data_IF_246667252051
#
_entry.id   IF_246667252051
#
_cell.length_a   1.000
_cell.length_b   1.000
_cell.length_c   1.000
_cell.angle_alpha   90.00
_cell.angle_beta   90.00
_cell.angle_gamma   90.00
#
_symmetry.space_group_name_H-M   'P 1'
#
loop_
_entity.id
_entity.type
_entity.pdbx_description
1 polymer ?
#
# COMPACT_ATOMS: atom_id res chain seq x y z
N UNK A 1 -5.98 11.72 3.39
CA UNK A 1 -5.59 10.30 4.13
C UNK A 1 -5.59 9.39 2.41
N UNK A 2 -6.78 9.32 1.51
CA UNK A 2 -6.49 8.74 0.89
C UNK A 2 -5.39 8.71 -0.10
N UNK A 3 -4.69 9.88 -0.29
CA UNK A 3 -3.77 9.79 -0.78
C UNK A 3 -1.98 9.01 -0.20
N UNK A 4 -2.17 9.50 1.21
CA UNK A 4 -1.32 8.58 2.15
C UNK A 4 -1.19 6.74 1.93
N UNK A 5 -1.99 6.77 1.53
CA UNK A 5 -2.36 5.48 1.40
C UNK A 5 -2.63 4.14 0.27
N UNK A 6 -2.64 5.27 -0.97
CA UNK A 6 -2.08 5.18 -1.73
C UNK A 6 -0.75 5.27 -2.80
N UNK A 7 0.07 6.33 -1.88
CA UNK A 7 1.44 6.14 -1.63
C UNK A 7 2.17 4.94 -1.42
N UNK A 8 1.66 4.75 -0.43
CA UNK A 8 2.19 3.45 0.38
C UNK A 8 2.02 2.04 -0.36
N UNK A 9 0.90 2.37 -0.88
CA UNK A 9 -0.37 1.49 -1.73
C UNK A 9 0.45 1.35 -3.53
N UNK A 10 0.80 2.15 -3.86
CA UNK A 10 1.53 2.22 -5.11
C UNK A 10 3.25 2.03 -5.73
N UNK A 11 3.81 2.44 -3.95
CA UNK A 11 5.61 2.83 -4.60
C UNK A 11 5.97 4.04 -5.18
N UNK A 12 4.46 4.96 -5.47
CA UNK A 12 5.03 6.17 -6.14
C UNK A 12 4.83 7.16 -4.99
N UNK A 13 6.01 7.26 -4.38
CA UNK A 13 6.02 8.50 -3.36
C UNK A 13 6.07 10.26 -3.61
N UNK A 14 6.62 10.58 -4.75
CA UNK A 14 6.70 11.56 -5.57
C UNK A 14 4.93 12.27 -6.16
N UNK A 15 4.06 11.37 -6.47
CA UNK A 15 2.99 11.90 -6.93
C UNK A 15 2.21 12.52 -5.75
N UNK A 16 1.70 13.59 -6.32
CA UNK A 16 0.50 14.36 -5.95
C UNK A 16 -0.75 13.87 -5.55
N UNK A 17 -1.42 13.57 -6.81
CA UNK A 17 -2.50 13.31 -7.45
C UNK A 17 -2.80 11.82 -8.08
N UNK A 18 -2.85 10.89 -7.50
CA UNK A 18 -3.25 9.58 -7.94
C UNK A 18 -4.21 9.27 -8.54
N UNK A 19 -5.45 10.26 -8.07
CA UNK A 19 -6.33 9.68 -8.80
C UNK A 19 -6.82 10.72 -10.10
N UNK A 20 -6.16 11.05 -10.54
CA UNK A 20 -5.87 12.34 -12.44
C UNK A 20 -6.63 11.06 -12.71
N UNK A 21 -6.94 11.37 -14.11
CA UNK A 21 -7.30 10.79 -14.87
C UNK A 21 -7.04 11.33 -16.04
N UNK A 22 -6.30 12.62 -16.36
CA UNK A 22 -5.33 13.21 -17.22
C UNK A 22 -3.98 12.88 -17.18
N UNK A 23 -3.57 11.40 -17.92
CA UNK A 23 -2.56 10.88 -17.97
C UNK A 23 -1.86 10.84 -19.58
N UNK A 24 -0.87 11.11 -19.72
CA UNK A 24 -0.08 10.19 -21.26
C UNK A 24 0.36 9.19 -20.84
N UNK A 25 0.49 8.28 -21.54
CA UNK A 25 1.54 6.95 -21.22
C UNK A 25 1.48 6.53 -22.66
N UNK A 26 3.34 5.91 -22.54
CA UNK A 26 4.50 5.48 -23.65
C UNK A 26 3.35 4.57 -23.69
N UNK A 27 3.58 3.92 -25.32
CA UNK A 27 3.42 2.98 -26.04
C UNK A 27 3.74 1.57 -24.96
N UNK A 28 5.09 1.59 -25.18
CA UNK A 28 6.30 0.56 -24.30
C UNK A 28 5.01 0.12 -22.93
N UNK A 29 4.55 0.96 -22.37
CA UNK A 29 4.38 0.99 -21.17
C UNK A 29 2.57 0.31 -20.99
N UNK A 30 2.27 0.65 -22.11
CA UNK A 30 0.50 0.16 -22.57
C UNK A 30 0.81 -0.77 -22.86
N UNK A 31 2.19 -1.51 -23.61
CA UNK A 31 2.06 -3.06 -24.41
C UNK A 31 2.43 -4.03 -23.28
N UNK A 32 3.12 -3.49 -22.26
CA UNK A 32 3.17 -4.24 -21.02
C UNK A 32 2.42 -4.44 -20.36
N UNK A 33 1.59 -3.44 -19.57
CA UNK A 33 -0.15 -3.91 -18.84
C UNK A 33 -1.05 -4.39 -19.55
N UNK A 34 -1.20 -5.68 -18.83
CA UNK A 34 -2.89 -5.89 -19.52
C UNK A 34 -4.24 -5.06 -19.05
N UNK A 35 -4.26 -5.02 -19.67
CA UNK A 35 -5.47 -3.80 -20.21
C UNK A 35 -6.79 -4.40 -19.97
N UNK A 36 -7.05 -5.61 -20.42
CA UNK A 36 -8.62 -6.20 -19.89
C UNK A 36 -8.55 -6.63 -18.32
N UNK A 37 -7.59 -6.74 -17.54
CA UNK A 37 -7.65 -6.46 -16.51
C UNK A 37 -7.20 -5.74 -15.05
N UNK A 38 -7.39 -4.51 -16.35
CA UNK A 38 -7.59 -3.06 -15.00
C UNK A 38 -8.96 -2.99 -14.26
N UNK A 39 -8.66 -2.89 -12.83
CA UNK A 39 -9.60 -2.69 -12.24
C UNK A 39 -10.99 -1.65 -12.76
N UNK A 40 -11.87 -1.92 -13.38
CA UNK A 40 -12.77 -0.60 -13.41
C UNK A 40 -13.50 -0.07 -12.19
N UNK A 41 -14.09 0.72 -12.58
CA UNK A 41 -14.81 2.36 -11.41
C UNK A 41 -13.52 3.01 -11.38
N UNK A 42 -13.85 4.03 -10.07
CA UNK A 42 -12.48 5.16 -9.69
C UNK A 42 -11.45 4.28 -9.41
N UNK A 43 -11.32 2.99 -9.18
CA UNK A 43 -9.95 2.55 -8.58
C UNK A 43 -8.95 2.76 -9.87
N UNK A 44 -8.93 2.51 -11.07
CA UNK A 44 -8.23 2.12 -12.03
C UNK A 44 -6.99 2.73 -12.26
N UNK A 45 -7.46 4.60 -11.74
CA UNK A 45 -5.27 5.13 -11.90
C UNK A 45 -5.08 4.12 -10.79
N UNK A 46 -5.30 3.97 -9.78
CA UNK A 46 -4.07 3.40 -8.77
C UNK A 46 -4.00 2.37 -9.09
N UNK A 47 -4.80 1.07 -9.74
CA UNK A 47 -4.55 -0.11 -10.12
C UNK A 47 -3.80 -0.04 -11.64
N UNK A 48 -3.58 1.11 -12.59
CA UNK A 48 -2.85 1.16 -13.45
C UNK A 48 -1.11 1.74 -12.59
N UNK A 49 -1.01 2.78 -11.46
CA UNK A 49 -0.02 2.86 -10.97
C UNK A 49 0.51 1.66 -10.10
N UNK A 50 -0.44 0.95 -9.24
CA UNK A 50 0.11 -0.03 -9.28
C UNK A 50 1.05 -1.26 -10.05
N UNK A 51 0.41 -0.82 -11.61
CA UNK A 51 0.81 -2.43 -12.43
C UNK A 51 2.50 -1.84 -12.74
N UNK A 52 2.57 -0.26 -12.78
CA UNK A 52 3.46 0.38 -13.27
C UNK A 52 4.74 -0.07 -12.99
N UNK A 53 4.50 0.68 -11.57
CA UNK A 53 5.64 0.13 -10.36
C UNK A 53 5.65 -1.34 -9.86
N UNK A 54 5.39 -2.04 -10.69
CA UNK A 54 5.14 -3.32 -10.41
C UNK A 54 6.29 -3.85 -11.74
N UNK A 55 6.33 -3.23 -12.65
CA UNK A 55 7.15 -3.71 -13.82
C UNK A 55 8.19 -2.41 -14.21
N UNK A 56 8.46 -1.87 -12.82
CA UNK A 56 9.86 -0.66 -12.44
C UNK A 56 9.30 0.34 -13.05
N UNK A 57 8.17 1.21 -14.34
CA UNK A 57 8.06 1.89 -14.67
C UNK A 57 8.10 3.35 -14.19
N UNK A 58 8.66 4.56 -14.75
CA UNK A 58 8.60 5.60 -14.13
C UNK A 58 7.42 6.51 -14.50
N UNK A 59 6.84 7.50 -13.41
CA UNK A 59 5.52 8.41 -13.21
C UNK A 59 6.11 9.38 -12.76
N UNK A 60 5.59 10.41 -13.15
CA UNK A 60 6.07 11.96 -13.20
C UNK A 60 4.24 12.45 -13.24
N UNK A 61 4.64 13.34 -12.27
CA UNK A 61 3.43 14.57 -11.78
C UNK A 61 3.44 15.53 -13.00
N UNK A 62 2.83 16.24 -13.88
CA UNK A 62 3.09 17.62 -14.43
C UNK A 62 1.69 18.69 -13.73
N UNK A 63 2.53 19.83 -13.50
CA UNK A 63 1.62 20.32 -12.71
C UNK A 63 0.63 21.10 -14.38
N UNK A 64 -0.47 20.99 -13.75
CA UNK A 64 -1.65 21.03 -14.73
C UNK A 64 -3.08 22.25 -13.63
N UNK A 65 -2.88 23.13 -14.13
CA UNK A 65 -4.27 24.37 -13.34
C UNK A 65 -5.42 23.51 -13.32
N UNK A 66 -5.99 23.49 -11.93
CA UNK A 66 -7.01 22.32 -11.83
C UNK A 66 -8.01 23.77 -12.61
N UNK A 67 -9.12 23.38 -13.35
CA UNK A 67 -10.26 24.39 -13.69
C UNK A 67 -11.20 23.96 -13.68
N UNK A 68 -12.38 23.41 -12.74
CA UNK A 68 -13.03 23.28 -11.85
C UNK A 68 -14.31 24.02 -11.93
N UNK A 69 -15.73 23.41 -12.97
CA UNK A 69 -16.53 24.31 -12.94
C UNK A 69 -17.49 24.42 -11.83
N UNK A 70 -18.64 24.51 -12.01
CA UNK A 70 -19.99 24.13 -11.12
C UNK A 70 -19.75 22.67 -10.09
N UNK A 71 -19.61 21.52 -11.12
CA UNK A 71 -19.94 20.15 -11.04
C UNK A 71 -19.67 20.27 -9.01
N UNK A 72 -20.32 19.09 -8.91
CA UNK A 72 -20.56 18.25 -7.67
C UNK A 72 -20.06 17.14 -8.02
N UNK A 73 -19.10 16.70 -6.96
CA UNK A 73 -18.36 14.86 -6.98
C UNK A 73 -19.27 14.23 -7.11
N UNK A 74 -19.72 13.27 -7.50
CA UNK A 74 -20.75 11.94 -7.50
C UNK A 74 -19.97 11.29 -6.80
N UNK A 75 -18.87 11.44 -6.27
CA UNK A 75 -17.82 10.26 -5.32
C UNK A 75 -18.94 10.20 -4.17
N UNK A 76 -19.53 8.93 -3.83
CA UNK A 76 -19.66 8.37 -2.58
C UNK A 76 -18.08 7.67 -1.58
N UNK A 77 -18.10 8.44 -0.87
CA UNK A 77 -16.77 8.12 -0.36
C UNK A 77 -16.54 6.62 0.22
N UNK A 78 -18.08 6.04 1.58
CA UNK A 78 -18.09 4.95 1.86
C UNK A 78 -18.35 4.17 1.16
N UNK A 79 -18.86 4.15 -0.15
CA UNK A 79 -18.95 3.30 -1.65
C UNK A 79 -17.44 2.97 -1.85
N UNK A 80 -16.58 4.16 -2.54
CA UNK A 80 -15.55 4.40 -3.03
C UNK A 80 -14.47 3.08 -1.74
N UNK A 81 -14.57 3.54 -0.46
CA UNK A 81 -13.28 3.36 0.26
C UNK A 81 -13.50 1.67 0.21
N UNK A 82 -14.90 0.82 0.62
CA UNK A 82 -15.35 -0.22 0.56
C UNK A 82 -14.68 -1.23 -0.42
N UNK A 83 -14.85 -0.52 -1.94
CA UNK A 83 -14.52 -0.89 -3.14
C UNK A 83 -13.04 -0.83 -3.51
N UNK A 84 -12.27 -0.03 -3.36
CA UNK A 84 -11.28 0.32 -3.69
C UNK A 84 -9.88 -0.04 -2.67
N UNK A 85 -10.12 0.11 -1.35
CA UNK A 85 -8.95 -0.40 -0.82
C UNK A 85 -8.70 -1.68 -0.40
N UNK A 86 -9.50 -3.21 -1.02
CA UNK A 86 -9.38 -4.00 -0.85
C UNK A 86 -8.70 -4.61 -2.17
N UNK A 87 -9.10 -3.32 -3.40
CA UNK A 87 -8.11 -3.43 -4.49
C UNK A 87 -6.63 -2.91 -4.64
N UNK A 88 -6.62 -1.86 -3.55
CA UNK A 88 -5.00 -1.76 -3.69
C UNK A 88 -4.36 -2.76 -2.55
N UNK A 89 -4.90 -2.72 -1.71
CA UNK A 89 -4.40 -4.13 -1.11
C UNK A 89 -3.59 -5.11 -1.49
N UNK A 90 -4.71 -5.73 -2.33
CA UNK A 90 -4.59 -6.83 -3.17
C UNK A 90 -3.29 -6.63 -4.33
N UNK A 91 -3.70 -5.08 -5.07
CA UNK A 91 -2.58 -4.80 -6.25
C UNK A 91 -1.47 -4.59 -5.62
N UNK A 92 -1.33 -3.98 -3.77
CA UNK A 92 0.27 -4.53 -3.38
C UNK A 92 0.62 -5.41 -3.10
N UNK A 93 0.03 -6.48 -2.96
CA UNK A 93 0.43 -7.73 -2.77
C UNK A 93 1.03 -8.16 -3.77
N UNK A 94 0.47 -8.26 -4.80
CA UNK A 94 0.82 -8.49 -6.30
C UNK A 94 1.94 -7.59 -6.21
N UNK A 95 2.01 -6.71 -6.53
CA UNK A 95 3.11 -5.49 -6.90
C UNK A 95 4.38 -6.30 -6.12
N UNK A 96 4.25 -6.29 -4.61
CA UNK A 96 5.02 -7.00 -3.56
C UNK A 96 5.89 -8.13 -4.76
N UNK A 97 5.10 -9.27 -4.84
CA UNK A 97 5.54 -10.52 -5.53
C UNK A 97 6.05 -10.03 -6.76
N UNK A 98 5.51 -9.12 -7.60
CA UNK A 98 6.07 -9.23 -9.00
C UNK A 98 7.50 -8.88 -9.09
N UNK A 99 7.84 -7.70 -8.47
CA UNK A 99 8.99 -6.81 -8.16
C UNK A 99 9.78 -7.17 -7.40
N UNK A 100 9.79 -7.86 -6.45
CA UNK A 100 10.60 -8.45 -5.38
C UNK A 100 10.55 -9.89 -4.89
N UNK A 101 9.70 -11.12 -5.63
CA UNK A 101 9.69 -12.32 -6.09
C UNK A 101 9.99 -12.71 -6.93
N UNK A 102 9.33 -12.45 -8.47
CA UNK A 102 9.73 -12.81 -9.80
C UNK A 102 10.91 -11.65 -10.38
N UNK A 103 11.11 -10.30 -10.27
CA UNK A 103 11.71 -9.83 -10.97
C UNK A 103 12.99 -9.71 -10.58
N UNK A 104 13.43 -9.33 -9.53
CA UNK A 104 14.57 -8.98 -7.96
C UNK A 104 13.97 -9.12 -6.99
N UNK A 105 15.19 -10.26 -6.72
CA UNK A 105 15.09 -10.55 -5.48
C UNK A 105 15.69 -10.17 -4.37
N UNK A 106 14.56 -9.64 -3.67
CA UNK A 106 14.81 -8.18 -2.59
C UNK A 106 14.50 -9.09 -0.75
N UNK A 107 15.40 -8.87 -0.13
CA UNK A 107 15.18 -9.67 1.24
C UNK A 107 14.00 -8.51 2.02
N UNK A 108 13.69 -7.37 1.72
CA UNK A 108 12.64 -6.59 2.33
C UNK A 108 10.90 -7.46 2.36
N UNK A 109 10.85 -8.14 1.24
CA UNK A 109 9.67 -9.54 1.58
C UNK A 109 9.62 -10.00 2.77
N UNK A 110 10.52 -10.77 3.37
CA UNK A 110 10.69 -10.52 4.43
C UNK A 110 10.26 -10.38 5.52
N UNK A 111 10.86 -8.75 5.46
CA UNK A 111 10.42 -7.95 6.30
C UNK A 111 8.78 -7.66 6.22
N UNK A 112 8.34 -7.86 5.39
CA UNK A 112 6.83 -7.56 5.56
C UNK A 112 6.10 -8.83 5.62
N UNK A 113 6.87 -10.09 5.36
CA UNK A 113 5.80 -11.32 5.93
C UNK A 113 5.71 -10.84 6.88
N UNK A 114 7.01 -10.88 7.76
CA UNK A 114 7.41 -10.97 9.54
C UNK A 114 5.93 -9.58 10.16
N UNK A 115 5.84 -8.59 9.18
CA UNK A 115 4.82 -7.88 10.00
C UNK A 115 3.80 -7.56 9.60
N UNK A 116 3.20 -8.67 8.45
CA UNK A 116 2.03 -8.68 7.70
C UNK A 116 1.49 -10.07 8.78
N UNK A 117 2.47 -10.87 9.75
CA UNK A 117 2.06 -11.46 10.73
C UNK A 117 1.91 -11.52 12.45
N UNK A 118 3.18 -10.68 12.71
CA UNK A 118 3.47 -10.34 14.07
C UNK A 118 2.54 -8.47 14.37
N UNK A 119 2.35 -8.14 13.54
CA UNK A 119 1.41 -7.05 13.70
C UNK A 119 0.12 -7.44 14.09
N UNK A 120 -1.12 -8.09 13.28
CA UNK A 120 -2.40 -8.56 13.32
C UNK A 120 -1.88 -9.65 14.18
N UNK A 121 -0.79 -10.67 14.64
CA UNK A 121 -0.87 -11.29 15.76
C UNK A 121 -0.74 -10.27 17.33
N UNK A 122 -0.33 -9.18 17.48
CA UNK A 122 -0.07 -8.55 18.34
C UNK A 122 -1.45 -7.97 18.83
N UNK A 123 -1.78 -7.38 17.71
CA UNK A 123 -3.41 -6.98 17.83
C UNK A 123 -4.60 -7.80 18.53
N UNK A 124 -4.48 -9.16 17.76
CA UNK A 124 -5.41 -10.02 18.33
C UNK A 124 -5.05 -10.12 19.77
N UNK A 125 -3.93 -10.82 20.38
CA UNK A 125 -3.57 -11.38 21.44
C UNK A 125 -3.65 -10.28 22.77
N UNK A 126 -3.55 -8.54 22.27
CA UNK A 126 -3.75 -7.51 23.08
C UNK A 126 -5.37 -7.08 23.09
N UNK A 127 -6.27 -7.81 22.27
CA UNK A 127 -7.68 -7.03 22.73
C UNK A 127 -8.03 -8.47 22.82
N UNK A 128 -7.56 -10.08 23.31
CA UNK A 128 -7.97 -11.02 24.23
C UNK A 128 -7.81 -10.15 25.51
N UNK A 129 -6.04 -9.92 25.45
CA UNK A 129 -6.08 -9.66 26.89
C UNK A 129 -7.05 -8.30 27.99
N UNK A 130 -8.00 -7.86 26.87
CA UNK A 130 -8.51 -6.38 27.09
C UNK A 130 -9.73 -7.15 27.41
N UNK A 131 -10.00 -8.47 26.33
CA UNK A 131 -11.13 -8.85 26.96
C UNK A 131 -11.93 -9.71 27.96
N UNK A 132 -10.41 -9.95 28.58
CA UNK A 132 -10.20 -11.14 29.43
C UNK A 132 -10.38 -10.41 31.09
N UNK A 133 -9.79 -9.26 30.95
CA UNK A 133 -9.58 -8.35 31.80
C UNK A 133 -10.73 -7.91 32.33
N UNK A 134 -11.44 -7.16 31.01
CA UNK A 134 -12.47 -6.05 31.32
C UNK A 134 -14.16 -6.79 31.66
N UNK A 135 -14.21 -7.73 30.92
CA UNK A 135 -15.87 -8.60 30.46
C UNK A 135 -15.56 -9.42 31.36
N UNK A 136 -14.26 -10.68 31.11
CA UNK A 136 -14.45 -12.21 31.80
C UNK A 136 -14.20 -12.09 33.45
N UNK A 137 -13.27 -10.70 33.68
CA UNK A 137 -12.90 -10.71 35.10
C UNK A 137 -11.83 -11.86 35.31
N UNK A 138 -11.21 -12.39 33.89
CA UNK A 138 -10.36 -13.79 34.31
C UNK A 138 -8.85 -13.53 35.10
N UNK A 139 -8.08 -14.21 35.40
CA UNK A 139 -6.78 -14.04 35.99
C UNK A 139 -6.11 -13.87 34.75
N UNK A 140 -5.77 -12.81 34.28
CA UNK A 140 -4.56 -12.20 32.99
C UNK A 140 -3.17 -12.65 33.63
N UNK A 141 -2.04 -13.06 32.70
CA UNK A 141 -0.96 -13.12 33.41
C UNK A 141 -0.15 -11.30 34.01
N UNK A 142 0.87 -11.01 34.82
CA UNK A 142 1.09 -9.56 34.31
C UNK A 142 2.47 -9.54 33.48
N UNK A 143 2.79 -10.63 32.88
CA UNK A 143 3.72 -10.39 32.25
C UNK A 143 3.04 -11.00 30.59
N UNK A 144 1.95 -10.86 30.01
CA UNK A 144 1.00 -10.88 28.94
C UNK A 144 0.84 -9.30 28.23
N UNK A 145 0.68 -8.39 29.39
CA UNK A 145 0.68 -7.56 28.52
C UNK A 145 2.59 -7.12 27.74
N UNK A 146 3.32 -7.11 28.44
CA UNK A 146 4.76 -7.06 28.33
C UNK A 146 5.27 -7.84 26.58
N UNK A 147 4.85 -9.38 26.44
CA UNK A 147 4.77 -10.20 25.41
C UNK A 147 3.82 -9.00 24.33
N UNK A 148 2.53 -8.71 24.69
CA UNK A 148 2.07 -7.67 23.70
C UNK A 148 2.67 -6.96 23.11
N UNK A 149 3.21 -5.68 24.03
CA UNK A 149 4.03 -4.56 23.39
C UNK A 149 4.97 -5.30 22.60
N UNK A 150 5.97 -5.96 23.06
CA UNK A 150 7.18 -6.86 22.42
C UNK A 150 6.53 -7.20 20.89
N UNK A 151 5.98 -8.25 21.30
CA UNK A 151 5.53 -8.93 19.48
C UNK A 151 5.30 -7.51 18.84
N UNK A 152 3.92 -6.56 18.97
CA UNK A 152 3.48 -5.34 18.73
C UNK A 152 4.57 -4.30 17.75
N UNK A 153 5.46 -4.18 19.07
CA UNK A 153 6.76 -3.48 18.75
C UNK A 153 7.53 -3.80 17.57
N UNK A 154 8.04 -5.31 17.56
CA UNK A 154 8.91 -5.57 16.81
C UNK A 154 8.01 -5.78 15.68
N UNK A 155 6.67 -6.35 15.19
CA UNK A 155 5.86 -6.15 13.92
C UNK A 155 6.11 -4.92 13.30
N UNK A 156 5.78 -3.77 13.90
CA UNK A 156 6.21 -2.40 14.29
C UNK A 156 7.24 -2.13 13.23
N UNK A 157 8.33 -2.51 13.65
CA UNK A 157 9.49 -2.04 13.56
C UNK A 157 10.01 -2.89 11.93
N UNK A 158 9.54 -4.01 12.14
CA UNK A 158 9.81 -4.65 10.73
C UNK A 158 8.80 -4.22 9.21
N UNK A 159 7.34 -3.33 10.14
CA UNK A 159 6.44 -2.70 8.66
C UNK A 159 7.15 -1.20 7.88
N UNK A 160 8.02 -0.90 9.20
CA UNK A 160 8.83 0.71 8.97
C UNK A 160 9.82 0.67 8.06
N UNK A 161 10.62 -0.64 8.74
CA UNK A 161 11.63 -1.19 7.55
C UNK A 161 11.16 -1.51 6.40
N UNK A 162 10.42 -2.52 6.52
CA UNK A 162 9.77 -2.82 5.05
C UNK A 162 9.53 -1.84 3.52
N UNK A 163 8.78 -0.62 4.42
CA UNK A 163 8.66 0.80 4.02
C UNK A 163 9.56 1.61 3.36
N UNK A 164 10.54 1.81 4.54
CA UNK A 164 11.60 2.37 4.19
C UNK A 164 12.36 1.66 3.28
N UNK A 165 13.10 0.43 3.09
CA UNK A 165 13.79 0.02 2.17
C UNK A 165 12.77 -0.33 0.71
N UNK A 166 11.68 -0.29 0.69
CA UNK A 166 11.02 -0.26 -0.41
C UNK A 166 10.92 1.30 -1.07
N UNK A 167 10.77 2.29 -0.16
CA UNK A 167 10.96 3.78 -0.75
C UNK A 167 12.26 3.92 -1.40
N UNK A 168 13.26 3.37 -0.56
CA UNK A 168 14.38 3.50 -1.39
C UNK A 168 15.02 2.84 -2.33
N UNK A 169 14.64 0.91 -3.05
CA UNK A 169 14.35 0.63 -3.90
C UNK A 169 13.69 1.59 -5.19
N UNK A 170 12.27 2.21 -4.73
CA UNK A 170 11.98 2.78 -5.63
C UNK A 170 12.70 3.83 -6.24
N UNK A 171 13.32 4.74 -5.08
CA UNK A 171 14.14 5.91 -5.39
C UNK A 171 15.17 5.64 -6.36
N UNK A 172 16.13 4.39 -6.08
CA UNK A 172 16.99 3.83 -6.54
C UNK A 172 16.72 3.86 -8.41
N UNK A 173 15.40 2.78 -8.92
CA UNK A 173 15.09 3.08 -10.03
C UNK A 173 14.56 4.17 -10.67
N UNK A 174 14.37 5.58 -10.28
CA UNK A 174 14.01 6.79 -10.82
C UNK A 174 15.50 7.29 -11.20
N UNK A 175 16.35 7.35 -10.06
CA UNK A 175 18.04 8.07 -10.55
C UNK A 175 18.78 7.14 -11.48
N UNK A 176 19.01 6.00 -11.99
CA UNK A 176 19.45 5.48 -12.99
C UNK A 176 19.04 5.13 -14.33
N UNK A 177 17.95 6.22 -15.26
CA UNK A 177 18.00 6.64 -16.39
C UNK A 177 17.91 8.20 -16.61
N UNK A 178 19.18 9.12 -15.64
CA UNK A 178 19.31 9.90 -16.69
C UNK A 178 20.90 9.76 -17.46
#
# INVERSE_FOLDING_TARGET
MLSMITKIGSGYWNITDPQNGYTVISRYALETIDLDSIYTYYGYCNDILLKMNAYGMRVVDVTMPARYGSEKSKIRYGKYIRKVAPMIFRGFLWRLKMKYIVLDFHPLVLFYFASMILVPLGLIFGFWIVLEKLIFHGPVSQNYPLLFVFIFLVGMQFLLFAMFFDMQANKTSYSKMV
#
